data_IF_721185865956
#
_entry.id   IF_721185865956
#
_cell.length_a   1.000
_cell.length_b   1.000
_cell.length_c   1.000
_cell.angle_alpha   90.00
_cell.angle_beta   90.00
_cell.angle_gamma   90.00
#
_symmetry.space_group_name_H-M   'P 1'
#
loop_
_entity.id
_entity.type
_entity.pdbx_description
1 polymer ?
#
# COMPACT_ATOMS: atom_id res chain seq x y z
N UNK A 1 -18.08 -1.71 7.47
CA UNK A 1 -17.13 -2.65 6.89
C UNK A 1 -17.28 -3.86 7.82
N UNK A 2 -17.28 -5.37 7.38
CA UNK A 2 -17.41 -6.89 7.73
C UNK A 2 -16.56 -7.53 7.02
N UNK A 3 -15.77 -7.28 7.91
CA UNK A 3 -14.69 -8.56 7.64
C UNK A 3 -15.23 -9.68 8.77
N UNK A 4 -15.50 -10.93 8.48
CA UNK A 4 -15.82 -11.91 9.38
C UNK A 4 -15.19 -12.99 9.38
N UNK A 5 -13.89 -13.44 8.90
CA UNK A 5 -12.82 -13.96 8.90
C UNK A 5 -11.98 -13.37 9.85
N UNK A 6 -11.61 -14.29 10.50
CA UNK A 6 -11.02 -13.98 11.92
C UNK A 6 -9.51 -13.84 11.80
N UNK A 7 -8.82 -14.37 10.71
CA UNK A 7 -7.23 -14.12 10.43
C UNK A 7 -7.74 -12.72 9.62
N UNK A 8 -8.22 -12.33 8.53
CA UNK A 8 -8.42 -11.07 7.74
C UNK A 8 -8.50 -10.41 8.44
N UNK A 9 -9.62 -10.23 9.44
CA UNK A 9 -9.89 -9.15 10.94
C UNK A 9 -8.58 -8.68 11.18
N UNK A 10 -7.41 -10.29 11.97
CA UNK A 10 -6.59 -9.74 12.61
C UNK A 10 -5.30 -8.98 11.66
N UNK A 11 -5.18 -9.15 9.98
CA UNK A 11 -4.38 -9.19 9.57
C UNK A 11 -4.87 -7.21 9.01
N UNK A 12 -5.87 -6.95 9.13
CA UNK A 12 -6.81 -5.91 9.22
C UNK A 12 -6.08 -4.22 10.65
N UNK A 13 -6.08 -5.26 11.30
CA UNK A 13 -5.80 -4.86 12.51
C UNK A 13 -4.25 -4.00 12.32
N UNK A 14 -3.77 -5.10 12.00
CA UNK A 14 -1.95 -5.01 11.95
C UNK A 14 -1.75 -3.87 10.97
N UNK A 15 -2.58 -3.65 10.11
CA UNK A 15 -2.55 -3.07 9.05
C UNK A 15 -2.56 -1.57 9.21
N UNK A 16 -3.55 -1.14 10.18
CA UNK A 16 -4.12 -0.03 10.83
C UNK A 16 -3.01 0.64 11.73
N UNK A 17 -2.47 -0.27 12.00
CA UNK A 17 -1.26 -0.12 13.55
C UNK A 17 0.15 -0.01 12.46
N UNK A 18 -0.02 -0.18 11.33
CA UNK A 18 1.36 -0.02 10.91
C UNK A 18 1.43 1.25 10.25
N UNK A 19 0.24 1.49 9.69
CA UNK A 19 -0.02 2.69 8.78
C UNK A 19 -0.50 3.69 8.84
N UNK A 20 -0.63 3.95 10.30
CA UNK A 20 -1.39 5.05 10.88
C UNK A 20 -1.41 6.34 9.99
N UNK A 21 -2.82 7.19 10.24
CA UNK A 21 -2.81 8.32 9.44
C UNK A 21 -3.08 8.33 7.49
N UNK A 22 -2.89 6.72 7.09
CA UNK A 22 -3.59 6.61 5.85
C UNK A 22 -4.64 5.82 5.61
N UNK A 23 -6.07 6.36 5.75
CA UNK A 23 -7.06 6.19 5.73
C UNK A 23 -7.22 5.45 4.29
N UNK A 24 -6.62 6.46 2.97
CA UNK A 24 -7.03 5.33 1.80
C UNK A 24 -6.19 4.34 1.27
N UNK A 25 -4.97 3.88 2.04
CA UNK A 25 -4.37 2.78 1.75
C UNK A 25 -5.43 1.53 2.99
N UNK A 26 -5.71 2.56 4.11
CA UNK A 26 -6.77 1.27 5.03
C UNK A 26 -8.03 0.71 4.08
N UNK A 27 -8.92 1.91 3.03
CA UNK A 27 -10.07 1.53 2.49
C UNK A 27 -9.27 0.30 1.45
N UNK A 28 -8.63 0.84 0.96
CA UNK A 28 -8.31 -0.45 -0.57
C UNK A 28 -7.78 -1.63 0.32
N UNK A 29 -7.65 -1.78 1.68
CA UNK A 29 -6.99 -2.91 2.00
C UNK A 29 -8.60 -3.72 2.22
N UNK A 30 -8.75 -3.05 2.98
CA UNK A 30 -10.59 -3.29 3.83
C UNK A 30 -11.13 -4.29 2.07
N UNK A 31 -11.39 -3.28 1.03
CA UNK A 31 -12.22 -3.64 0.34
C UNK A 31 -11.78 -4.98 -0.46
N UNK A 32 -10.51 -5.20 -0.75
CA UNK A 32 -9.94 -6.23 -1.13
C UNK A 32 -9.38 -7.62 -0.18
N UNK A 33 -9.57 -7.48 0.77
CA UNK A 33 -9.77 -8.45 2.21
C UNK A 33 -11.26 -8.80 2.33
N UNK A 34 -12.13 -7.77 1.82
CA UNK A 34 -13.52 -8.39 2.07
C UNK A 34 -13.52 -9.31 0.77
N UNK A 35 -13.63 -9.16 -0.13
CA UNK A 35 -13.19 -10.17 -1.39
C UNK A 35 -13.21 -11.49 -1.60
N UNK A 36 -11.62 -11.15 -0.26
CA UNK A 36 -10.92 -12.68 -0.20
C UNK A 36 -11.59 -13.73 0.58
N UNK A 37 -12.37 -13.02 1.42
CA UNK A 37 -12.99 -14.01 2.30
C UNK A 37 -13.23 -15.46 2.25
N UNK A 38 -14.14 -15.56 1.00
CA UNK A 38 -14.76 -16.82 0.31
C UNK A 38 -13.12 -17.47 -0.32
N UNK A 39 -11.83 -17.26 -0.41
CA UNK A 39 -11.19 -17.42 -1.08
C UNK A 39 -10.11 -18.10 0.13
N UNK A 40 -9.98 -17.58 1.21
CA UNK A 40 -9.37 -17.69 2.70
C UNK A 40 -10.21 -18.97 3.09
N UNK A 41 -11.50 -18.79 3.23
CA UNK A 41 -12.06 -20.25 4.01
C UNK A 41 -11.82 -21.14 3.37
N UNK A 42 -11.87 -21.24 1.95
CA UNK A 42 -11.80 -22.49 1.17
C UNK A 42 -9.86 -22.84 1.13
N UNK A 43 -8.98 -21.73 2.23
CA UNK A 43 -7.62 -22.50 1.58
C UNK A 43 -6.71 -21.92 3.26
N UNK A 44 -6.92 -22.69 3.79
CA UNK A 44 -6.80 -22.30 5.34
C UNK A 44 -5.06 -22.02 5.75
N UNK A 45 -4.64 -23.18 4.71
CA UNK A 45 -2.80 -23.34 4.40
C UNK A 45 -2.36 -21.50 4.23
N UNK A 46 -3.21 -20.68 3.54
CA UNK A 46 -2.71 -19.84 3.37
C UNK A 46 -2.12 -18.59 4.38
N UNK A 47 -2.62 -19.00 5.53
CA UNK A 47 -2.66 -18.28 6.98
C UNK A 47 -1.67 -18.56 7.71
N UNK A 48 -0.97 -19.87 7.45
CA UNK A 48 0.14 -20.78 7.87
C UNK A 48 1.30 -20.17 6.96
N UNK A 49 1.28 -19.80 5.45
CA UNK A 49 2.12 -19.21 4.85
C UNK A 49 2.51 -17.53 5.03
N UNK A 50 1.76 -16.82 5.58
CA UNK A 50 1.41 -15.40 5.80
C UNK A 50 1.32 -15.00 4.58
N UNK A 51 0.16 -15.23 3.79
CA UNK A 51 -0.19 -15.21 2.63
C UNK A 51 -0.50 -13.68 2.16
N UNK A 52 -1.47 -13.26 3.48
CA UNK A 52 -2.09 -11.78 3.50
C UNK A 52 -1.09 -11.01 3.91
N UNK A 53 -0.51 -11.22 4.73
CA UNK A 53 0.66 -10.39 5.53
C UNK A 53 1.44 -9.96 4.41
N UNK A 54 2.19 -10.57 3.99
CA UNK A 54 2.84 -10.66 2.48
C UNK A 54 1.97 -9.51 1.56
N UNK A 55 1.26 -9.74 1.21
CA UNK A 55 0.52 -9.18 0.12
C UNK A 55 -0.28 -7.56 0.19
N UNK A 56 -0.52 -7.23 2.01
CA UNK A 56 -0.51 -5.98 2.56
C UNK A 56 0.58 -5.06 2.56
N UNK A 57 2.30 -5.69 3.04
CA UNK A 57 3.05 -5.04 3.18
C UNK A 57 3.64 -4.85 1.86
N UNK A 58 4.20 -3.42 1.61
CA UNK A 58 5.08 -3.53 0.34
C UNK A 58 6.61 -4.05 0.70
N UNK A 59 7.23 -4.52 -0.14
CA UNK A 59 8.62 -5.34 -0.43
C UNK A 59 9.73 -4.06 0.22
N UNK A 60 9.00 -2.95 -0.28
CA UNK A 60 10.21 -1.56 -0.36
C UNK A 60 9.66 -0.10 -0.54
N UNK A 61 9.53 0.91 0.23
CA UNK A 61 9.33 2.30 0.07
C UNK A 61 10.53 3.17 -0.02
N UNK A 62 10.65 4.10 -1.18
CA UNK A 62 11.67 5.02 -0.99
C UNK A 62 11.25 5.75 -1.19
N UNK A 63 11.81 6.86 0.10
CA UNK A 63 11.53 8.64 -0.02
C UNK A 63 12.99 9.10 -0.12
N UNK A 64 12.25 10.25 -0.95
CA UNK A 64 13.65 10.94 -1.68
C UNK A 64 13.20 12.59 -1.27
N UNK A 65 14.28 13.13 -1.43
CA UNK A 65 14.17 14.85 -1.65
C UNK A 65 14.41 14.90 -3.71
N UNK A 66 13.18 15.81 -4.05
CA UNK A 66 13.82 16.52 -5.41
C UNK A 66 13.67 17.91 -5.10
N UNK A 67 15.15 18.57 -5.69
CA UNK A 67 15.52 19.93 -5.22
C UNK A 67 15.30 20.22 -6.89
N UNK A 68 14.78 21.45 -7.24
CA UNK A 68 14.25 21.99 -8.51
C UNK A 68 14.57 23.50 -8.41
N UNK A 69 14.93 24.03 -9.73
CA UNK A 69 15.12 25.36 -9.63
C UNK A 69 13.79 25.62 -10.48
N UNK A 70 12.83 26.51 -10.16
CA UNK A 70 11.38 27.25 -10.65
C UNK A 70 11.60 28.18 -12.22
N UNK A 71 10.67 28.06 -12.81
CA UNK A 71 10.81 29.36 -13.68
C UNK A 71 11.14 30.28 -13.40
N UNK A 72 11.00 31.34 -11.66
CA UNK A 72 11.25 32.64 -11.37
C UNK A 72 12.72 32.30 -10.40
N UNK A 73 13.37 30.93 -11.38
CA UNK A 73 14.57 31.22 -10.37
C UNK A 73 15.03 31.04 -9.33
N UNK A 74 13.82 30.64 -8.37
CA UNK A 74 13.60 30.05 -7.29
C UNK A 74 13.76 28.62 -6.81
N UNK A 75 14.48 28.10 -6.01
CA UNK A 75 14.81 27.17 -5.75
C UNK A 75 13.61 26.36 -4.79
N UNK A 76 13.16 25.28 -5.30
CA UNK A 76 12.30 24.52 -4.92
C UNK A 76 12.19 23.11 -3.98
N UNK A 77 11.94 22.60 -3.33
CA UNK A 77 12.31 21.40 -2.52
C UNK A 77 10.97 20.49 -2.36
N UNK A 78 10.81 19.02 -3.04
CA UNK A 78 9.88 18.42 -3.14
C UNK A 78 10.03 17.00 -2.56
N UNK A 79 9.60 16.40 -2.16
CA UNK A 79 9.35 15.13 -1.69
C UNK A 79 8.54 13.67 -2.56
N UNK A 80 9.82 12.99 -3.05
CA UNK A 80 9.19 11.75 -3.86
C UNK A 80 9.42 10.65 -3.15
N UNK A 81 8.04 9.40 -3.51
CA UNK A 81 7.52 8.48 -2.80
C UNK A 81 8.00 7.45 -3.84
N UNK A 82 8.10 6.42 -4.13
CA UNK A 82 8.27 5.02 -5.11
C UNK A 82 8.11 3.57 -4.32
N UNK A 83 6.61 3.46 -4.05
CA UNK A 83 6.42 2.02 -2.95
C UNK A 83 6.55 1.07 -4.55
N UNK A 84 6.83 -0.31 -3.64
CA UNK A 84 7.23 -1.42 -4.79
C UNK A 84 6.92 -2.63 -3.68
N UNK A 85 5.38 -2.96 -4.42
CA UNK A 85 4.41 -4.13 -3.37
C UNK A 85 4.56 -5.34 -3.79
N UNK A 86 5.17 -5.68 -4.79
CA UNK A 86 5.39 -7.11 -5.33
C UNK A 86 5.70 -7.31 -6.27
N UNK A 87 7.12 -8.29 -6.62
CA UNK A 87 8.12 -8.72 -7.49
C UNK A 87 7.72 -9.95 -8.04
N UNK A 88 7.07 -10.64 -7.83
CA UNK A 88 6.66 -11.65 -8.09
C UNK A 88 6.57 -12.37 -9.69
N UNK A 89 5.79 -11.59 -10.25
CA UNK A 89 5.73 -11.33 -11.82
C UNK A 89 6.93 -10.99 -12.78
N UNK A 90 7.64 -9.69 -12.00
CA UNK A 90 8.63 -9.07 -12.58
C UNK A 90 8.82 -7.52 -11.67
N UNK A 91 9.47 -6.81 -12.40
CA UNK A 91 10.02 -5.81 -12.23
C UNK A 91 8.95 -4.27 -11.57
N UNK A 92 8.74 -3.57 -10.91
CA UNK A 92 7.82 -3.22 -10.63
C UNK A 92 7.39 -1.72 -11.48
N UNK A 93 6.55 -2.08 -11.85
CA UNK A 93 6.14 -0.69 -12.46
C UNK A 93 4.40 -0.50 -12.77
N UNK A 94 4.35 0.75 -12.55
CA UNK A 94 3.28 1.65 -12.50
C UNK A 94 3.06 2.99 -13.39
N UNK A 95 2.01 3.84 -12.89
CA UNK A 95 2.25 4.91 -13.43
C UNK A 95 2.86 6.10 -12.06
N UNK A 96 2.79 7.35 -12.61
CA UNK A 96 3.36 8.49 -11.78
C UNK A 96 2.17 9.31 -11.39
N UNK A 97 1.66 9.62 -10.04
CA UNK A 97 0.85 11.20 -10.14
C UNK A 97 1.83 12.42 -9.44
N UNK A 98 1.58 13.39 -9.97
CA UNK A 98 1.55 14.80 -9.56
C UNK A 98 0.30 15.87 -8.91
N UNK A 99 0.66 15.85 -7.33
CA UNK A 99 -0.46 16.20 -6.82
C UNK A 99 0.24 16.91 -5.95
N UNK A 100 -0.50 18.26 -4.84
CA UNK A 100 -0.25 18.18 -3.90
C UNK A 100 -1.14 17.44 -2.79
N UNK A 101 -1.77 16.87 -2.55
CA UNK A 101 -2.34 15.87 -2.00
C UNK A 101 -1.71 14.36 -1.84
N UNK A 102 -0.70 14.60 -2.65
CA UNK A 102 0.18 12.80 -2.54
C UNK A 102 1.12 12.93 -1.19
N UNK A 103 1.21 11.82 -1.10
CA UNK A 103 1.45 11.50 0.50
C UNK A 103 2.03 9.89 0.28
N UNK A 104 2.96 9.25 1.09
CA UNK A 104 3.09 7.83 1.22
C UNK A 104 1.80 6.82 1.14
N UNK A 105 1.08 7.27 2.10
CA UNK A 105 -0.86 6.30 2.17
C UNK A 105 -1.05 6.68 0.55
N UNK A 106 -1.16 7.54 -0.44
CA UNK A 106 -1.96 7.33 -1.35
C UNK A 106 -0.85 6.67 -2.32
N UNK A 107 0.37 7.14 -2.36
CA UNK A 107 1.39 5.80 -2.94
C UNK A 107 1.14 4.36 -2.80
N UNK A 108 1.03 4.17 -1.39
CA UNK A 108 0.70 2.74 -0.97
C UNK A 108 -0.84 2.46 -1.47
N UNK A 109 -1.45 2.69 -1.63
CA UNK A 109 -3.00 3.14 -1.81
C UNK A 109 -2.75 2.48 -3.07
N UNK A 110 -2.30 3.52 -4.58
CA UNK A 110 -2.13 3.02 -5.55
C UNK A 110 -1.17 1.47 -6.31
N UNK A 111 -0.31 1.67 -5.15
CA UNK A 111 0.84 0.14 -5.14
C UNK A 111 0.02 -0.64 -5.11
N UNK A 112 -1.25 -0.59 -4.42
CA UNK A 112 -1.76 -2.01 -3.41
C UNK A 112 -2.72 -2.60 -4.80
N UNK A 113 -3.53 -1.32 -5.25
CA UNK A 113 -4.32 -1.45 -6.22
C UNK A 113 -3.93 -2.15 -7.71
#
# INVERSE_FOLDING_TARGET
MSIKNAYLARVMEDVVKRNPGEPEFHQAVTEVLESLEPVIEKNPEFEEKGLIERIVEPERMVSFRVSWTDDNGKVQVNRGFRVQFNSAIGPYKGGLRFHPSVYSGIIKFLGFE
#
